data_IF_799099985541
#
_entry.id   IF_799099985541
#
_cell.length_a   1.000
_cell.length_b   1.000
_cell.length_c   1.000
_cell.angle_alpha   90.00
_cell.angle_beta   90.00
_cell.angle_gamma   90.00
#
_symmetry.space_group_name_H-M   'P 1'
#
loop_
_entity.id
_entity.type
_entity.pdbx_description
1 polymer ?
#
# COMPACT_ATOMS: atom_id res chain seq x y z
N UNK A 1 -72.79 -20.10 43.52
CA UNK A 1 -73.81 -19.08 42.46
C UNK A 1 -73.29 -17.67 43.67
N UNK A 2 -72.92 -16.67 42.95
CA UNK A 2 -73.05 -15.64 43.47
C UNK A 2 -72.76 -15.11 45.40
N UNK A 3 -71.50 -14.18 45.36
CA UNK A 3 -71.19 -13.17 45.49
C UNK A 3 -69.87 -12.52 45.03
N UNK A 4 -69.15 -12.95 43.27
CA UNK A 4 -68.45 -12.19 42.61
C UNK A 4 -68.11 -11.05 42.36
N UNK A 5 -69.01 -10.34 43.13
CA UNK A 5 -69.35 -8.63 42.35
C UNK A 5 -69.66 -8.08 44.17
N UNK A 6 -68.07 -7.69 44.60
CA UNK A 6 -68.24 -6.39 45.68
C UNK A 6 -66.64 -5.83 45.80
N UNK A 7 -65.59 -6.29 45.01
CA UNK A 7 -64.45 -6.06 45.37
C UNK A 7 -63.68 -5.20 44.39
N UNK A 8 -64.60 -4.73 43.31
CA UNK A 8 -64.13 -3.54 42.47
C UNK A 8 -64.60 -1.60 42.32
N UNK A 9 -64.76 -1.74 43.69
CA UNK A 9 -65.21 -0.05 44.13
C UNK A 9 -64.38 0.73 45.13
N UNK A 10 -63.91 0.33 45.60
CA UNK A 10 -62.76 1.36 46.74
C UNK A 10 -61.43 1.71 46.02
N UNK A 11 -61.21 1.72 44.07
CA UNK A 11 -60.13 2.85 43.57
C UNK A 11 -61.10 4.49 43.54
N UNK A 12 -60.51 5.25 44.22
CA UNK A 12 -60.49 6.61 44.15
C UNK A 12 -60.41 7.82 45.34
N UNK A 13 -59.12 7.57 45.73
CA UNK A 13 -58.33 8.60 45.81
C UNK A 13 -57.60 8.66 46.85
N UNK A 14 -56.21 9.01 47.07
CA UNK A 14 -55.39 9.43 48.24
C UNK A 14 -54.40 8.56 48.35
N UNK A 15 -53.47 8.22 47.76
CA UNK A 15 -52.05 7.86 47.70
C UNK A 15 -50.83 8.37 47.52
N UNK A 16 -51.00 9.33 46.73
CA UNK A 16 -49.87 10.77 46.54
C UNK A 16 -48.74 10.40 46.96
N UNK A 17 -47.24 9.65 46.86
CA UNK A 17 -46.14 9.91 46.75
C UNK A 17 -45.03 9.30 46.40
N UNK A 18 -44.43 9.49 45.67
CA UNK A 18 -43.18 9.34 45.21
C UNK A 18 -43.49 8.38 43.41
N UNK A 19 -43.92 8.81 42.79
CA UNK A 19 -43.49 8.31 41.23
C UNK A 19 -41.95 8.68 41.14
N UNK A 20 -41.02 8.20 41.62
CA UNK A 20 -39.68 8.21 40.69
C UNK A 20 -40.06 8.25 39.14
N UNK A 21 -39.74 9.62 38.96
CA UNK A 21 -39.38 10.14 37.62
C UNK A 21 -38.44 9.09 36.96
N UNK A 22 -38.25 8.76 36.12
CA UNK A 22 -37.62 8.23 35.16
C UNK A 22 -37.18 8.83 34.37
N UNK A 23 -36.95 10.24 34.31
CA UNK A 23 -36.08 10.78 33.79
C UNK A 23 -35.40 10.21 32.60
N UNK A 24 -35.75 10.54 31.05
CA UNK A 24 -34.97 9.83 30.35
C UNK A 24 -33.71 9.65 30.72
N UNK A 25 -33.59 7.81 30.52
CA UNK A 25 -31.98 7.43 31.01
C UNK A 25 -30.68 7.85 30.22
N UNK A 26 -30.22 9.22 30.85
CA UNK A 26 -28.87 9.82 29.86
C UNK A 26 -28.27 8.70 29.07
N UNK A 27 -28.36 8.82 27.92
CA UNK A 27 -27.34 7.53 27.16
C UNK A 27 -25.70 7.51 27.73
N UNK A 28 -25.30 5.78 27.81
CA UNK A 28 -24.24 5.76 28.41
C UNK A 28 -22.92 6.16 27.91
N UNK A 29 -22.91 6.70 26.43
CA UNK A 29 -21.99 7.52 25.52
C UNK A 29 -22.33 8.91 26.06
N UNK A 30 -23.26 9.32 26.79
CA UNK A 30 -22.97 10.87 27.13
C UNK A 30 -22.26 10.77 29.00
N UNK A 31 -22.44 9.75 29.49
CA UNK A 31 -21.66 9.23 30.89
C UNK A 31 -20.27 9.01 30.88
N UNK A 32 -20.01 8.41 29.50
CA UNK A 32 -18.59 8.08 29.38
C UNK A 32 -17.52 9.07 29.87
N UNK A 33 -16.61 9.06 30.46
CA UNK A 33 -15.25 10.18 30.44
C UNK A 33 -14.58 10.10 28.95
N UNK A 34 -14.01 11.32 28.16
CA UNK A 34 -13.65 11.26 27.23
C UNK A 34 -12.13 10.25 26.70
N UNK A 35 -11.55 10.18 27.86
CA UNK A 35 -10.03 9.09 27.98
C UNK A 35 -10.93 8.04 27.79
N UNK A 36 -11.73 7.36 28.68
CA UNK A 36 -12.13 6.42 28.22
C UNK A 36 -12.99 5.98 26.93
N UNK A 37 -13.28 6.76 26.42
CA UNK A 37 -14.21 6.88 24.69
C UNK A 37 -12.96 6.85 24.00
N UNK A 38 -11.74 7.72 24.05
CA UNK A 38 -11.01 7.42 23.31
C UNK A 38 -9.89 6.10 23.06
N UNK A 39 -9.93 5.53 24.78
CA UNK A 39 -9.01 4.31 24.75
C UNK A 39 -10.47 3.02 24.02
N UNK A 40 -11.44 3.09 24.05
CA UNK A 40 -12.54 2.26 23.10
C UNK A 40 -12.33 2.43 22.13
N UNK A 41 -12.30 3.17 21.53
CA UNK A 41 -12.24 4.13 19.74
C UNK A 41 -10.87 3.41 19.42
N UNK A 42 -10.30 3.25 20.20
CA UNK A 42 -8.23 3.05 19.84
C UNK A 42 -8.25 1.53 19.60
N UNK A 43 -9.23 0.72 20.13
CA UNK A 43 -9.39 -1.02 19.75
C UNK A 43 -9.56 -1.06 18.92
N UNK A 44 -10.91 -0.08 18.21
CA UNK A 44 -11.71 -0.84 16.91
C UNK A 44 -10.62 -0.52 15.72
N UNK A 45 -11.33 -1.32 14.91
CA UNK A 45 -11.00 -1.14 13.20
C UNK A 45 -11.44 0.55 12.96
N UNK A 46 -10.21 1.43 12.38
CA UNK A 46 -10.43 2.56 11.52
C UNK A 46 -12.25 2.52 10.66
N UNK A 47 -12.76 1.53 10.50
CA UNK A 47 -14.43 1.46 9.36
C UNK A 47 -15.20 1.73 10.81
N UNK A 48 -14.69 0.72 12.26
CA UNK A 48 -15.25 1.13 12.82
C UNK A 48 -16.05 2.04 13.79
N UNK A 49 -14.74 3.04 14.28
CA UNK A 49 -14.75 4.44 14.57
C UNK A 49 -15.63 5.04 13.43
N UNK A 50 -15.60 4.99 12.17
CA UNK A 50 -16.22 5.45 11.32
C UNK A 50 -17.91 5.37 11.19
N UNK A 51 -18.34 4.03 11.84
CA UNK A 51 -19.61 3.76 11.70
C UNK A 51 -20.31 4.00 13.40
N UNK A 52 -19.23 4.06 14.33
CA UNK A 52 -19.19 4.42 15.48
C UNK A 52 -20.46 6.15 15.75
N UNK A 53 -19.27 6.75 14.86
CA UNK A 53 -19.48 8.07 14.43
C UNK A 53 -20.96 8.51 13.44
N UNK A 54 -21.10 7.79 12.85
CA UNK A 54 -22.19 8.12 11.93
C UNK A 54 -23.92 7.19 13.09
N UNK A 55 -23.28 6.65 13.69
CA UNK A 55 -24.35 6.02 14.72
C UNK A 55 -25.35 6.69 15.08
N UNK A 56 -24.77 8.33 16.11
CA UNK A 56 -25.94 9.17 16.21
C UNK A 56 -24.82 10.65 16.56
N UNK A 57 -25.23 12.07 16.54
CA UNK A 57 -25.12 13.15 17.25
C UNK A 57 -24.14 13.22 17.95
N UNK A 58 -24.78 12.65 19.21
CA UNK A 58 -23.95 12.59 20.41
C UNK A 58 -22.58 11.96 19.60
N UNK A 59 -22.19 11.29 19.91
CA UNK A 59 -21.06 10.22 19.45
C UNK A 59 -20.40 10.93 18.21
N UNK A 60 -21.02 11.30 16.98
CA UNK A 60 -20.27 12.23 16.43
C UNK A 60 -19.49 13.67 16.95
N UNK A 61 -20.21 14.01 17.11
CA UNK A 61 -19.61 15.72 18.31
C UNK A 61 -18.42 14.81 19.26
N UNK A 62 -18.33 13.83 19.94
CA UNK A 62 -17.59 13.35 20.94
C UNK A 62 -16.28 12.80 19.62
N UNK A 63 -16.88 12.10 18.64
CA UNK A 63 -15.86 11.85 18.07
C UNK A 63 -14.84 12.74 17.34
N UNK A 64 -15.10 13.54 16.57
CA UNK A 64 -15.26 14.95 16.10
C UNK A 64 -13.93 15.81 17.16
N UNK A 65 -14.84 16.04 17.97
CA UNK A 65 -14.25 16.98 19.39
C UNK A 65 -12.78 16.52 19.94
N UNK A 66 -12.39 15.01 19.48
CA UNK A 66 -10.90 14.00 20.52
C UNK A 66 -10.48 13.37 19.02
N UNK A 67 -10.65 13.50 17.78
CA UNK A 67 -10.18 12.91 16.63
C UNK A 67 -9.12 12.92 16.88
N UNK A 68 -7.88 13.81 17.18
CA UNK A 68 -6.84 13.79 17.19
C UNK A 68 -6.31 12.80 18.41
N UNK A 69 -6.96 12.88 19.57
CA UNK A 69 -6.69 12.07 20.56
C UNK A 69 -6.84 10.73 20.32
N UNK A 70 -7.82 10.39 19.75
CA UNK A 70 -8.37 9.05 19.26
C UNK A 70 -7.48 8.49 18.48
N UNK A 71 -6.79 9.39 17.40
CA UNK A 71 -5.70 8.78 16.35
C UNK A 71 -4.75 8.40 16.43
N UNK A 72 -4.05 9.12 17.70
CA UNK A 72 -2.99 9.04 18.96
C UNK A 72 -2.90 7.84 19.42
N UNK A 73 -3.98 7.34 19.87
CA UNK A 73 -3.89 6.50 21.03
C UNK A 73 -4.41 4.96 20.11
N UNK A 74 -4.92 5.09 19.21
CA UNK A 74 -4.83 4.41 17.80
C UNK A 74 -3.30 3.27 17.54
N UNK A 75 -2.72 4.69 17.15
CA UNK A 75 -1.06 4.20 16.67
C UNK A 75 -0.46 3.66 17.74
N UNK A 76 -0.14 4.35 19.25
CA UNK A 76 0.06 4.23 20.16
C UNK A 76 -0.16 2.99 20.17
N UNK A 77 -1.72 2.00 20.43
CA UNK A 77 -2.16 0.98 21.27
C UNK A 77 -1.07 -0.40 19.36
N UNK A 78 -1.68 -0.25 18.52
CA UNK A 78 -0.44 -1.07 17.52
C UNK A 78 1.04 -0.84 17.55
N UNK A 79 1.25 0.05 17.89
CA UNK A 79 3.04 0.21 18.05
C UNK A 79 3.40 -0.58 19.12
N UNK A 80 2.71 -0.77 20.29
CA UNK A 80 2.41 -1.18 21.60
C UNK A 80 2.46 -3.12 21.29
N UNK A 81 1.05 -3.17 20.55
CA UNK A 81 1.33 -4.71 20.17
C UNK A 81 2.38 -5.18 19.17
N UNK A 82 2.54 -4.60 17.95
CA UNK A 82 3.85 -5.27 17.58
C UNK A 82 5.24 -5.11 18.00
N UNK A 83 5.32 -4.33 19.52
CA UNK A 83 6.21 -4.59 20.53
C UNK A 83 6.66 -5.66 20.74
N UNK A 84 5.20 -6.00 21.44
CA UNK A 84 4.75 -7.23 22.44
C UNK A 84 4.79 -8.89 21.88
N UNK A 85 4.92 -8.44 20.56
CA UNK A 85 5.10 -10.07 19.57
C UNK A 85 6.56 -10.70 19.85
N UNK A 86 6.75 -11.89 20.34
CA UNK A 86 8.01 -12.60 20.81
C UNK A 86 8.32 -13.00 19.24
N UNK A 87 9.46 -12.83 18.68
CA UNK A 87 10.14 -12.63 17.31
C UNK A 87 9.87 -14.12 16.82
N UNK A 88 9.22 -15.01 17.98
CA UNK A 88 9.72 -16.66 17.42
C UNK A 88 8.02 -16.65 16.88
N UNK A 89 7.15 -16.38 16.55
CA UNK A 89 5.63 -16.20 15.92
C UNK A 89 4.72 -15.38 15.18
N UNK A 90 5.13 -16.19 14.02
CA UNK A 90 4.54 -15.23 12.82
C UNK A 90 2.86 -15.00 12.99
N UNK A 91 2.36 -14.35 13.70
CA UNK A 91 0.61 -14.19 14.21
C UNK A 91 0.49 -13.03 13.79
N UNK A 92 1.34 -11.74 13.04
CA UNK A 92 0.64 -10.35 12.69
C UNK A 92 0.60 -10.79 10.65
N UNK A 93 -0.77 -10.96 10.37
CA UNK A 93 -0.83 -10.86 9.00
C UNK A 93 -0.40 -9.68 8.58
N UNK A 94 0.26 -9.90 7.28
CA UNK A 94 1.09 -9.12 6.43
C UNK A 94 0.36 -7.36 6.48
N UNK A 95 -1.71 -7.37 6.82
CA UNK A 95 -2.34 -6.89 6.84
C UNK A 95 -2.56 -6.06 7.88
N UNK A 96 -1.90 -5.55 9.07
CA UNK A 96 -2.27 -4.94 10.02
C UNK A 96 -1.30 -4.26 10.72
N UNK A 97 0.27 -3.71 9.16
CA UNK A 97 1.45 -2.89 9.74
C UNK A 97 0.84 -1.31 9.60
N UNK A 98 0.24 -1.04 10.28
CA UNK A 98 -0.15 0.49 10.20
C UNK A 98 0.68 1.29 10.95
N UNK A 99 1.68 0.82 12.06
CA UNK A 99 2.63 1.10 12.82
C UNK A 99 3.75 1.52 11.35
N UNK A 100 4.07 0.39 10.86
CA UNK A 100 5.47 0.85 9.88
C UNK A 100 5.05 2.06 9.04
N UNK A 101 3.58 1.88 8.52
CA UNK A 101 3.25 2.85 7.22
C UNK A 101 3.39 4.37 8.05
N UNK A 102 2.94 3.91 9.63
CA UNK A 102 2.82 5.92 10.17
C UNK A 102 4.44 6.24 10.24
N UNK A 103 5.24 5.20 10.60
CA UNK A 103 6.77 5.61 10.53
C UNK A 103 7.15 6.38 9.29
N UNK A 104 6.68 5.74 8.12
CA UNK A 104 7.24 5.81 6.85
C UNK A 104 6.63 7.25 6.09
N UNK A 105 5.41 7.51 6.61
CA UNK A 105 4.50 9.05 6.10
C UNK A 105 4.29 9.41 7.42
N UNK A 106 5.26 10.29 7.65
CA UNK A 106 4.87 11.13 9.46
C UNK A 106 4.06 12.38 8.55
N UNK A 107 3.12 13.00 9.49
CA UNK A 107 1.88 14.03 8.86
C UNK A 107 3.14 15.41 9.06
N UNK A 108 2.67 16.03 8.30
CA UNK A 108 3.74 17.27 7.84
C UNK A 108 3.40 18.51 9.40
N UNK A 109 5.03 18.66 9.85
CA UNK A 109 4.78 19.82 10.96
C UNK A 109 3.74 21.23 10.84
N UNK A 110 3.04 21.30 12.43
CA UNK A 110 2.03 21.88 11.76
C UNK A 110 2.92 23.77 11.34
N UNK A 111 2.44 24.47 10.37
CA UNK A 111 3.06 25.41 9.99
C UNK A 111 3.56 26.40 10.57
N UNK A 112 2.89 26.45 12.15
CA UNK A 112 2.84 27.45 13.16
C UNK A 112 3.26 27.27 14.54
N UNK A 113 4.00 26.01 14.52
CA UNK A 113 4.29 25.31 16.25
C UNK A 113 5.93 25.42 16.12
N UNK A 114 6.17 26.26 16.95
CA UNK A 114 8.03 26.00 16.94
C UNK A 114 8.32 25.23 17.76
N UNK A 115 6.96 24.57 18.46
CA UNK A 115 7.00 23.43 19.40
C UNK A 115 7.17 21.78 18.73
N UNK A 116 7.60 21.01 19.05
CA UNK A 116 8.11 20.20 18.55
C UNK A 116 6.62 19.19 19.81
N UNK A 117 5.60 19.41 19.43
CA UNK A 117 4.31 18.55 19.86
C UNK A 117 4.34 16.92 18.98
N UNK A 118 4.54 16.29 19.32
CA UNK A 118 4.74 14.48 18.98
C UNK A 118 3.12 14.46 18.60
N UNK A 119 2.29 14.74 18.94
CA UNK A 119 1.26 14.62 18.80
C UNK A 119 0.12 15.28 17.87
N UNK A 120 0.87 16.73 17.76
CA UNK A 120 0.48 17.41 16.14
C UNK A 120 0.22 16.94 14.77
N UNK A 121 -0.59 15.96 14.46
CA UNK A 121 -0.59 15.69 13.19
C UNK A 121 -1.56 14.66 12.61
N UNK A 122 -1.65 13.30 13.04
CA UNK A 122 -2.04 12.58 12.73
C UNK A 122 -3.75 12.97 12.83
N UNK A 123 -4.53 12.86 12.36
CA UNK A 123 -6.28 12.71 12.25
C UNK A 123 -6.85 11.44 11.95
N UNK A 124 -7.82 11.27 11.98
CA UNK A 124 -8.34 10.24 11.60
C UNK A 124 -8.72 9.92 10.09
N UNK A 125 -8.61 11.53 9.64
CA UNK A 125 -8.67 11.12 7.86
C UNK A 125 -7.34 10.61 7.31
N UNK A 126 -6.12 11.08 7.99
CA UNK A 126 -4.78 10.77 7.31
C UNK A 126 -4.65 9.10 7.68
N UNK A 127 -4.72 8.52 8.76
CA UNK A 127 -4.95 6.98 9.20
C UNK A 127 -5.43 7.03 7.90
N UNK A 128 -6.85 6.89 7.42
CA UNK A 128 -7.50 6.68 6.70
C UNK A 128 -6.73 6.47 5.02
N UNK A 129 -6.24 7.54 5.02
CA UNK A 129 -5.29 7.58 3.92
C UNK A 129 -4.00 6.86 3.93
N UNK A 130 -3.42 6.45 4.99
CA UNK A 130 -2.34 5.66 5.25
C UNK A 130 -3.10 4.67 5.26
N UNK A 131 -3.99 3.71 5.74
CA UNK A 131 -4.64 2.56 5.60
C UNK A 131 -4.91 2.41 3.94
N UNK A 132 -5.35 3.35 3.72
CA UNK A 132 -4.91 3.04 2.32
C UNK A 132 -3.94 2.99 1.57
N UNK A 133 -3.15 3.83 1.41
CA UNK A 133 -1.81 3.48 1.01
C UNK A 133 -1.14 1.76 1.63
N UNK A 134 -1.20 1.31 2.50
CA UNK A 134 -0.95 0.01 3.31
C UNK A 134 -1.59 -1.01 2.15
N UNK A 135 -3.09 -0.63 2.17
CA UNK A 135 -4.01 -1.54 1.16
C UNK A 135 -3.09 -1.58 -0.14
N UNK A 136 -2.52 -0.38 -0.82
CA UNK A 136 -2.44 -0.29 -2.48
C UNK A 136 -0.89 -0.88 -2.26
N UNK A 137 0.27 -0.99 -1.24
CA UNK A 137 1.35 -1.55 -0.95
C UNK A 137 0.81 -3.64 -1.07
N UNK A 138 0.18 -3.73 -0.14
CA UNK A 138 -0.50 -5.43 -0.06
C UNK A 138 -1.00 -5.88 -1.40
N UNK A 139 -1.91 -4.81 -1.94
CA UNK A 139 -2.67 -5.46 -2.79
C UNK A 139 -1.10 -6.22 -4.64
N UNK A 140 -0.42 -4.56 -4.52
CA UNK A 140 0.54 -4.73 -5.48
C UNK A 140 1.48 -5.70 -5.14
N UNK A 141 1.50 -5.62 -3.91
CA UNK A 141 2.97 -7.00 -3.69
C UNK A 141 2.31 -8.11 -4.03
N UNK A 142 0.63 -8.64 -3.54
CA UNK A 142 0.03 -9.87 -3.74
C UNK A 142 0.25 -9.97 -5.58
N UNK A 143 -0.09 -9.23 -6.13
CA UNK A 143 -0.29 -9.40 -7.65
C UNK A 143 1.57 -9.67 -8.14
N UNK A 144 2.41 -8.87 -7.53
CA UNK A 144 3.55 -9.34 -8.24
C UNK A 144 4.06 -10.00 -7.93
N UNK A 145 3.38 -10.72 -6.46
CA UNK A 145 4.39 -12.35 -6.10
C UNK A 145 3.37 -13.53 -7.06
N UNK A 146 2.51 -12.66 -7.51
CA UNK A 146 1.23 -13.90 -7.97
C UNK A 146 2.41 -14.28 -9.33
N UNK A 147 2.05 -13.08 -9.89
CA UNK A 147 2.75 -13.46 -11.23
C UNK A 147 3.95 -13.91 -11.75
N UNK A 148 5.10 -13.44 -10.79
CA UNK A 148 6.55 -13.95 -10.75
C UNK A 148 6.43 -15.27 -10.06
N UNK A 149 5.34 -15.98 -9.49
CA UNK A 149 5.33 -17.22 -9.09
C UNK A 149 4.79 -18.05 -10.23
N UNK A 150 3.53 -17.87 -10.99
CA UNK A 150 2.80 -18.29 -12.30
C UNK A 150 4.65 -18.54 -13.61
N UNK A 151 5.10 -17.30 -13.26
CA UNK A 151 6.60 -17.13 -14.21
C UNK A 151 7.54 -18.25 -13.66
N UNK A 152 7.72 -18.38 -13.01
CA UNK A 152 8.78 -18.76 -11.59
C UNK A 152 8.75 -20.31 -12.23
N UNK A 153 7.28 -20.79 -11.63
CA UNK A 153 6.64 -22.55 -12.08
C UNK A 153 6.49 -22.40 -13.31
N UNK A 154 6.28 -21.59 -14.57
CA UNK A 154 6.08 -22.08 -15.50
C UNK A 154 7.56 -21.91 -16.42
N UNK A 155 8.67 -21.43 -15.89
CA UNK A 155 9.83 -21.47 -16.67
C UNK A 155 10.82 -22.06 -15.88
N UNK A 156 11.49 -22.03 -14.74
CA UNK A 156 12.28 -23.05 -14.15
C UNK A 156 11.99 -24.01 -14.09
N UNK A 157 13.15 -24.77 -14.48
CA UNK A 157 13.36 -26.76 -14.93
C UNK A 157 13.38 -27.20 -13.76
N UNK A 158 13.48 -26.60 -12.44
CA UNK A 158 13.52 -27.43 -11.03
C UNK A 158 11.76 -27.29 -10.74
N UNK A 159 11.30 -26.15 -10.83
CA UNK A 159 9.64 -25.88 -10.73
C UNK A 159 8.77 -26.14 -11.46
N UNK A 160 9.12 -26.45 -13.06
CA UNK A 160 8.30 -27.09 -13.72
C UNK A 160 7.80 -28.04 -13.19
N UNK A 161 8.68 -29.23 -13.16
CA UNK A 161 7.76 -30.37 -13.03
C UNK A 161 6.42 -30.05 -11.52
N UNK A 162 7.02 -29.52 -10.32
CA UNK A 162 5.93 -29.32 -9.47
C UNK A 162 4.62 -28.20 -10.18
N UNK A 163 4.65 -27.80 -10.92
CA UNK A 163 3.63 -26.97 -11.32
C UNK A 163 2.67 -28.28 -12.68
N UNK A 164 3.48 -29.03 -12.98
CA UNK A 164 2.92 -30.14 -13.86
C UNK A 164 2.27 -31.57 -13.03
N UNK A 165 1.87 -31.41 -12.06
CA UNK A 165 2.10 -32.19 -10.88
C UNK A 165 0.34 -32.47 -10.19
N UNK A 166 0.10 -32.92 -9.56
CA UNK A 166 -1.41 -32.98 -9.17
C UNK A 166 -1.88 -31.96 -8.59
N UNK A 167 -3.55 -31.40 -9.28
CA UNK A 167 -4.00 -30.60 -8.86
C UNK A 167 -4.01 -29.74 -7.52
N UNK A 168 -3.47 -30.47 -6.58
CA UNK A 168 -3.89 -30.21 -5.20
C UNK A 168 -2.37 -29.76 -5.09
N UNK A 169 -0.95 -30.41 -5.28
CA UNK A 169 0.19 -29.54 -5.11
C UNK A 169 0.29 -28.82 -6.01
N UNK A 170 -0.21 -28.29 -7.33
CA UNK A 170 -0.03 -27.20 -8.04
C UNK A 170 -0.40 -26.17 -7.04
N UNK A 171 -1.62 -26.18 -6.35
CA UNK A 171 -2.40 -24.97 -6.05
C UNK A 171 -1.91 -24.79 -4.52
N UNK A 172 -0.77 -25.67 -3.76
CA UNK A 172 0.21 -25.77 -2.60
C UNK A 172 1.02 -24.98 -2.61
N UNK A 173 1.95 -25.27 -3.74
CA UNK A 173 3.33 -24.51 -4.70
C UNK A 173 3.26 -23.26 -4.83
N UNK A 174 1.81 -23.41 -5.59
CA UNK A 174 1.66 -21.71 -5.92
C UNK A 174 1.38 -20.44 -4.67
N UNK A 175 0.34 -21.48 -3.64
CA UNK A 175 -0.06 -20.37 -2.78
C UNK A 175 0.93 -19.94 -2.03
N UNK A 176 2.32 -21.16 -1.41
CA UNK A 176 3.13 -20.70 -0.68
C UNK A 176 4.68 -20.18 -1.40
N UNK A 177 4.26 -20.04 -2.89
CA UNK A 177 4.95 -19.46 -3.82
C UNK A 177 4.81 -17.79 -3.31
N UNK A 178 3.47 -17.45 -3.56
CA UNK A 178 3.37 -16.35 -4.01
C UNK A 178 2.79 -15.56 -1.91
N UNK A 179 2.56 -16.37 -1.23
CA UNK A 179 3.10 -16.06 0.51
C UNK A 179 4.43 -16.04 0.71
N UNK A 180 5.26 -16.68 0.19
CA UNK A 180 6.92 -16.30 0.48
C UNK A 180 7.29 -14.90 -0.55
N UNK A 181 6.79 -14.98 -1.04
CA UNK A 181 7.63 -13.43 -2.05
C UNK A 181 6.40 -12.58 -1.81
N UNK A 182 5.63 -12.58 -1.22
CA UNK A 182 4.23 -11.50 -0.91
C UNK A 182 5.21 -11.05 0.33
N UNK A 183 5.22 -11.58 1.22
CA UNK A 183 5.77 -10.96 2.69
C UNK A 183 7.63 -10.79 2.19
N UNK A 184 7.86 -11.12 1.43
CA UNK A 184 9.22 -10.60 1.23
C UNK A 184 9.31 -9.02 0.57
N UNK A 185 8.19 -9.02 -0.55
CA UNK A 185 8.00 -7.85 -1.27
C UNK A 185 7.01 -6.41 -1.18
N UNK A 186 6.10 -6.98 0.18
CA UNK A 186 5.31 -5.79 0.44
C UNK A 186 6.27 -4.68 1.51
N UNK A 187 7.55 -4.51 1.88
CA UNK A 187 7.90 -3.51 2.83
C UNK A 187 8.65 -2.86 1.95
N UNK A 188 9.80 -3.88 1.16
CA UNK A 188 9.78 -2.80 -0.36
C UNK A 188 9.14 -2.41 -1.40
N UNK A 189 7.80 -2.62 -1.71
CA UNK A 189 7.08 -2.17 -2.17
C UNK A 189 6.44 -0.47 -1.42
N UNK A 190 6.18 -0.27 0.11
CA UNK A 190 5.91 0.58 0.57
C UNK A 190 7.17 2.04 0.38
N UNK A 191 8.55 0.94 0.12
CA UNK A 191 9.60 1.99 0.05
C UNK A 191 9.56 2.92 -0.73
N UNK A 192 9.18 1.92 -2.41
CA UNK A 192 9.42 2.04 -3.72
C UNK A 192 8.05 3.28 -3.67
N UNK A 193 6.91 3.39 -2.99
CA UNK A 193 5.76 4.33 -3.11
C UNK A 193 6.33 5.45 -1.90
N UNK A 194 7.05 5.20 -0.99
CA UNK A 194 7.55 6.18 -0.25
C UNK A 194 8.72 7.18 -1.22
N UNK A 195 9.67 6.86 -1.65
CA UNK A 195 10.69 7.50 -3.04
C UNK A 195 10.12 8.12 -3.77
N UNK A 196 9.17 7.49 -4.60
CA UNK A 196 8.11 7.99 -5.85
C UNK A 196 7.43 9.14 -4.83
N UNK A 197 6.44 9.28 -4.12
CA UNK A 197 6.12 10.58 -3.51
C UNK A 197 7.12 11.39 -3.08
N UNK A 198 7.90 11.30 -2.55
CA UNK A 198 9.08 12.05 -1.97
C UNK A 198 9.85 12.81 -3.54
N UNK A 199 10.04 12.22 -4.39
CA UNK A 199 10.30 12.58 -5.70
C UNK A 199 9.36 13.42 -6.50
N UNK A 200 7.97 12.74 -6.33
CA UNK A 200 6.75 14.08 -7.14
C UNK A 200 7.03 15.37 -6.31
N UNK A 201 6.80 15.42 -4.57
CA UNK A 201 6.43 16.38 -3.89
C UNK A 201 7.83 17.75 -4.65
N UNK A 202 9.19 17.18 -4.77
CA UNK A 202 9.71 17.84 -5.13
C UNK A 202 9.62 18.70 -6.21
N UNK A 203 8.97 18.28 -7.17
CA UNK A 203 8.95 18.33 -8.61
C UNK A 203 8.18 19.91 -8.76
N UNK A 204 7.18 20.46 -7.88
CA UNK A 204 6.27 21.08 -7.76
C UNK A 204 6.80 22.28 -7.58
N UNK A 205 8.67 22.38 -6.99
CA UNK A 205 8.85 23.73 -6.29
C UNK A 205 9.89 24.43 -7.14
N UNK A 206 9.91 23.75 -8.74
CA UNK A 206 11.06 24.18 -9.82
C UNK A 206 10.42 24.85 -10.97
N UNK A 207 10.09 26.60 -11.41
CA UNK A 207 9.65 26.79 -12.07
C UNK A 207 10.54 27.03 -13.16
N UNK A 208 11.66 26.70 -13.43
CA UNK A 208 12.92 27.36 -14.52
C UNK A 208 13.07 26.21 -15.78
N UNK A 209 12.62 27.12 -16.57
CA UNK A 209 12.94 26.75 -17.93
C UNK A 209 14.54 26.01 -18.11
N UNK A 210 14.86 24.43 -18.38
CA UNK A 210 15.99 24.35 -19.41
C UNK A 210 16.25 22.54 -18.89
N UNK A 211 16.02 22.09 -19.94
CA UNK A 211 15.35 20.48 -19.86
C UNK A 211 16.96 19.83 -19.87
N UNK A 212 18.05 20.44 -20.42
CA UNK A 212 19.31 19.06 -19.96
C UNK A 212 19.84 19.61 -18.48
N UNK A 213 19.53 20.61 -17.93
CA UNK A 213 19.68 21.05 -16.59
C UNK A 213 19.14 20.39 -15.74
N UNK A 214 17.59 20.48 -16.18
CA UNK A 214 16.27 20.05 -15.24
C UNK A 214 16.60 18.60 -15.08
N UNK A 215 17.12 17.80 -16.16
CA UNK A 215 17.27 16.23 -15.99
C UNK A 215 18.07 16.12 -15.18
N UNK A 216 19.59 16.11 -15.11
CA UNK A 216 20.49 16.07 -14.30
C UNK A 216 20.11 17.13 -12.45
N UNK A 217 19.15 17.82 -12.24
CA UNK A 217 19.09 18.41 -11.32
C UNK A 217 17.65 17.31 -10.83
N UNK A 218 17.35 16.49 -11.65
CA UNK A 218 15.82 15.75 -10.74
C UNK A 218 16.75 14.11 -10.58
N UNK A 219 17.75 14.04 -11.20
CA UNK A 219 18.85 13.04 -11.10
C UNK A 219 19.48 12.75 -9.30
N UNK A 220 20.02 14.27 -9.15
CA UNK A 220 20.88 14.47 -7.88
C UNK A 220 19.87 14.45 -6.93
N UNK A 221 18.33 15.16 -7.03
CA UNK A 221 17.34 15.33 -6.32
C UNK A 221 16.93 13.88 -5.73
N UNK A 222 16.51 13.03 -6.75
CA UNK A 222 16.63 11.24 -6.08
C UNK A 222 17.19 10.62 -5.32
N UNK A 223 18.76 10.93 -6.10
CA UNK A 223 19.88 10.44 -5.18
C UNK A 223 19.94 11.10 -3.62
N UNK A 224 19.67 12.83 -3.59
CA UNK A 224 19.35 13.12 -1.92
C UNK A 224 18.01 12.59 -1.39
N UNK A 225 17.59 11.95 -1.85
CA UNK A 225 16.41 11.18 -1.04
C UNK A 225 16.68 10.27 -0.81
N UNK A 226 17.52 8.91 -1.77
CA UNK A 226 18.30 7.85 -1.21
C UNK A 226 19.31 8.19 0.19
N UNK A 227 19.75 9.18 -0.05
CA UNK A 227 20.57 9.54 0.77
C UNK A 227 19.68 10.00 2.02
N UNK A 228 18.90 9.81 2.25
CA UNK A 228 17.94 10.23 3.41
C UNK A 228 17.41 8.66 4.48
N UNK A 229 16.71 8.78 5.29
CA UNK A 229 16.09 7.68 5.94
C UNK A 229 14.91 7.38 4.88
N UNK A 230 14.31 6.18 4.97
CA UNK A 230 15.10 5.16 5.51
C UNK A 230 15.69 4.34 4.55
N UNK A 231 16.30 5.62 3.39
CA UNK A 231 17.33 4.63 2.55
C UNK A 231 18.77 4.67 2.57
N UNK A 232 19.14 5.56 3.88
CA UNK A 232 20.72 5.24 4.51
C UNK A 232 20.77 4.06 5.11
N UNK A 233 19.86 3.20 5.27
CA UNK A 233 20.38 1.19 5.37
C UNK A 233 20.53 0.84 3.93
N UNK A 234 21.61 0.39 3.55
CA UNK A 234 21.96 -0.40 2.05
C UNK A 234 21.17 -1.57 2.19
N UNK A 235 20.71 -2.23 2.86
CA UNK A 235 19.75 -3.37 2.42
C UNK A 235 18.49 -3.19 2.20
N UNK A 236 17.80 -2.36 3.21
CA UNK A 236 16.38 -1.36 3.10
C UNK A 236 16.73 -0.85 1.17
N UNK A 237 17.81 0.13 1.08
CA UNK A 237 17.63 0.30 -0.36
C UNK A 237 18.21 -0.45 -1.51
N UNK A 238 19.13 -1.49 -1.08
CA UNK A 238 18.75 -2.82 -2.01
C UNK A 238 17.75 -3.38 -2.41
N UNK A 239 17.04 -3.92 -1.46
CA UNK A 239 15.58 -4.61 -1.42
C UNK A 239 14.56 -3.57 -2.44
N UNK A 240 14.96 -2.66 -1.85
CA UNK A 240 14.05 -1.41 -2.49
C UNK A 240 14.05 -1.73 -4.00
N UNK A 241 15.54 -1.42 -4.59
CA UNK A 241 15.90 -1.50 -5.52
C UNK A 241 15.67 -3.18 -6.48
N UNK A 242 15.74 -3.84 -6.21
CA UNK A 242 15.49 -4.86 -6.46
C UNK A 242 13.66 -5.46 -6.90
N UNK A 243 12.96 -5.07 -5.28
CA UNK A 243 11.66 -4.82 -5.79
C UNK A 243 11.22 -4.18 -7.35
N UNK A 244 12.02 -2.49 -7.62
CA UNK A 244 11.84 -2.06 -8.66
C UNK A 244 11.93 -2.59 -10.03
N UNK A 245 13.00 -3.37 -10.04
CA UNK A 245 13.15 -4.02 -10.82
C UNK A 245 12.31 -4.73 -11.60
N UNK A 246 11.68 -5.95 -10.31
CA UNK A 246 10.97 -7.36 -10.35
C UNK A 246 10.19 -6.31 -10.56
N UNK A 247 9.51 -5.26 -10.14
CA UNK A 247 8.03 -4.33 -10.64
C UNK A 247 7.72 -4.16 -12.32
N UNK A 248 9.51 -3.56 -12.59
CA UNK A 248 9.66 -3.09 -13.86
C UNK A 248 9.16 -3.90 -15.19
N UNK A 249 10.27 -5.62 -14.98
CA UNK A 249 10.25 -6.66 -15.67
C UNK A 249 8.96 -6.83 -15.97
N UNK A 250 8.15 -7.31 -14.94
CA UNK A 250 7.01 -7.90 -14.71
C UNK A 250 6.15 -7.54 -15.34
N UNK A 251 5.75 -5.88 -15.03
CA UNK A 251 5.01 -5.43 -15.53
C UNK A 251 5.30 -4.96 -17.28
N UNK A 252 6.12 -4.96 -18.09
CA UNK A 252 7.68 -4.62 -19.13
C UNK A 252 6.65 -6.66 -19.89
N UNK A 253 6.84 -7.30 -19.43
CA UNK A 253 6.78 -8.49 -19.77
C UNK A 253 5.31 -9.05 -20.24
N UNK A 254 4.54 -8.37 -19.26
CA UNK A 254 2.66 -8.06 -19.11
C UNK A 254 1.71 -7.39 -20.17
N UNK A 255 2.56 -6.19 -20.65
CA UNK A 255 2.77 -5.51 -21.84
C UNK A 255 2.36 -5.82 -23.34
N UNK A 256 3.43 -6.89 -23.09
CA UNK A 256 3.58 -7.49 -24.59
C UNK A 256 2.29 -8.56 -24.75
N UNK A 257 1.97 -9.18 -26.10
CA UNK A 257 2.49 -8.24 -27.32
C UNK A 257 2.00 -7.02 -27.90
N UNK A 258 0.92 -5.83 -26.56
CA UNK A 258 0.41 -5.10 -27.03
C UNK A 258 1.32 -3.69 -27.63
N UNK A 259 2.39 -3.66 -26.63
CA UNK A 259 3.76 -2.24 -26.69
C UNK A 259 4.73 -3.14 -26.61
N UNK A 260 5.51 -3.01 -27.76
CA UNK A 260 6.64 -3.39 -28.25
C UNK A 260 7.53 -2.98 -27.14
N UNK A 261 8.19 -3.81 -26.38
CA UNK A 261 9.53 -3.99 -25.34
C UNK A 261 10.66 -2.69 -25.57
N UNK A 262 10.61 -2.06 -26.70
CA UNK A 262 11.47 -0.70 -27.16
C UNK A 262 10.59 0.66 -26.43
N UNK A 263 9.20 0.57 -26.25
CA UNK A 263 8.37 1.61 -26.26
C UNK A 263 7.68 1.29 -24.77
N UNK A 264 7.61 0.19 -24.08
CA UNK A 264 7.55 0.04 -22.45
C UNK A 264 7.85 1.07 -21.83
N UNK A 265 9.11 1.46 -21.49
CA UNK A 265 9.80 1.70 -20.52
C UNK A 265 9.32 3.31 -20.36
N UNK A 266 9.03 3.66 -21.43
CA UNK A 266 8.49 5.13 -21.67
C UNK A 266 6.76 5.51 -20.82
N UNK A 267 6.00 3.58 -21.35
CA UNK A 267 5.01 3.92 -21.07
C UNK A 267 5.34 4.00 -19.14
N UNK A 268 5.75 2.88 -18.93
CA UNK A 268 6.08 2.29 -17.66
C UNK A 268 6.13 3.95 -16.36
N UNK A 269 7.86 4.56 -17.60
CA UNK A 269 7.99 5.85 -16.48
C UNK A 269 6.90 6.93 -16.55
N UNK A 270 5.97 6.78 -16.98
CA UNK A 270 4.38 7.57 -17.40
C UNK A 270 3.89 7.17 -16.21
N UNK A 271 3.67 5.73 -15.90
CA UNK A 271 2.93 5.15 -14.84
C UNK A 271 3.75 5.10 -13.70
N UNK A 272 4.67 5.49 -13.57
CA UNK A 272 5.12 5.76 -12.32
C UNK A 272 5.71 7.40 -11.86
N UNK A 273 5.71 8.58 -12.86
CA UNK A 273 5.91 9.53 -12.42
C UNK A 273 4.29 10.31 -12.86
N UNK A 274 3.50 10.27 -13.45
CA UNK A 274 2.09 10.58 -13.64
C UNK A 274 0.77 10.14 -13.06
N UNK A 275 1.11 8.93 -12.57
CA UNK A 275 -0.06 7.66 -11.66
C UNK A 275 0.52 7.65 -11.12
N UNK A 276 -0.59 7.74 -9.89
CA UNK A 276 -0.31 6.99 -8.97
C UNK A 276 -0.23 4.98 -8.93
N UNK A 277 0.70 4.68 -7.95
CA UNK A 277 0.84 3.35 -7.95
C UNK A 277 -0.57 2.55 -8.02
N UNK A 278 -1.60 3.06 -7.22
CA UNK A 278 -2.94 2.63 -7.83
C UNK A 278 -3.40 2.24 -8.91
N UNK A 279 -2.85 3.01 -9.97
CA UNK A 279 -2.88 2.67 -11.41
C UNK A 279 -1.73 1.21 -11.47
N UNK A 280 -1.22 1.08 -11.50
CA UNK A 280 -0.44 -0.18 -11.61
C UNK A 280 -0.74 -1.17 -11.18
N UNK A 281 -1.61 -0.82 -10.00
CA UNK A 281 -2.45 -1.87 -9.33
C UNK A 281 -4.18 -2.64 -10.14
N UNK A 282 -4.44 -1.30 -10.88
CA UNK A 282 -5.38 -1.56 -11.72
C UNK A 282 -5.22 -1.96 -13.05
N UNK A 283 -3.88 -2.03 -13.21
CA UNK A 283 -3.00 -2.91 -14.32
C UNK A 283 -3.35 -4.15 -14.01
N UNK A 284 -2.85 -4.97 -12.81
CA UNK A 284 -2.67 -6.04 -12.32
C UNK A 284 -4.03 -6.53 -12.06
N UNK A 285 -5.19 -5.58 -11.60
CA UNK A 285 -6.54 -6.38 -11.86
C UNK A 285 -7.24 -6.55 -13.14
N UNK A 286 -7.00 -5.76 -14.02
CA UNK A 286 -7.45 -6.15 -15.39
C UNK A 286 -6.92 -7.24 -16.23
N UNK A 287 -5.55 -7.85 -15.82
CA UNK A 287 -5.30 -9.13 -16.13
C UNK A 287 -5.78 -10.00 -15.29
N UNK A 288 -5.48 -9.81 -14.18
CA UNK A 288 -6.32 -11.23 -13.24
C UNK A 288 -8.06 -11.50 -13.80
N UNK A 289 -8.77 -10.42 -14.16
CA UNK A 289 -10.19 -10.27 -14.61
C UNK A 289 -10.21 -10.95 -15.98
N UNK A 290 -9.08 -11.10 -17.00
CA UNK A 290 -9.13 -11.50 -17.70
C UNK A 290 -8.46 -13.07 -18.02
N UNK A 291 -7.91 -13.90 -16.94
CA UNK A 291 -7.65 -14.90 -16.37
C UNK A 291 -8.82 -16.07 -15.70
N UNK A 292 -9.77 -15.10 -14.90
CA UNK A 292 -10.48 -15.36 -14.69
C UNK A 292 -11.56 -15.37 -15.45
N UNK A 293 -11.57 -15.24 -16.58
CA UNK A 293 -12.51 -15.29 -17.82
C UNK A 293 -12.47 -16.40 -18.45
N UNK A 294 -10.55 -16.55 -18.45
CA UNK A 294 -9.94 -17.69 -19.45
C UNK A 294 -10.45 -18.73 -18.77
N UNK A 295 -10.51 -18.90 -17.11
CA UNK A 295 -10.76 -20.48 -16.35
C UNK A 295 -12.31 -21.08 -16.47
N UNK A 296 -12.87 -19.78 -16.71
CA UNK A 296 -14.59 -20.10 -16.84
C UNK A 296 -14.80 -20.64 -18.27
N UNK A 297 -14.21 -21.01 -19.28
CA UNK A 297 -14.33 -20.86 -20.47
C UNK A 297 -14.97 -20.33 -21.16
N UNK A 298 -15.58 -18.76 -20.87
CA UNK A 298 -16.05 -18.36 -21.84
C UNK A 298 -15.53 -17.22 -22.90
N UNK A 299 -15.51 -17.47 -24.24
CA UNK A 299 -15.71 -17.08 -25.49
C UNK A 299 -14.37 -16.03 -25.29
N UNK A 300 -13.17 -16.31 -25.95
CA UNK A 300 -11.94 -15.08 -26.56
C UNK A 300 -12.87 -14.17 -27.20
N UNK A 301 -13.37 -13.39 -26.12
CA UNK A 301 -13.73 -11.52 -26.68
C UNK A 301 -12.17 -11.30 -27.10
N UNK A 302 -12.49 -10.95 -28.70
CA UNK A 302 -10.93 -10.37 -29.49
C UNK A 302 -10.50 -8.96 -28.21
N UNK A 303 -11.36 -8.50 -27.38
CA UNK A 303 -11.46 -7.23 -26.59
C UNK A 303 -11.09 -7.86 -24.57
N UNK A 304 -10.24 -7.39 -24.32
CA UNK A 304 -9.81 -7.59 -22.32
C UNK A 304 -9.61 -7.10 -21.98
N UNK A 305 -9.71 -7.03 -20.32
CA UNK A 305 -9.55 -5.64 -19.82
C UNK A 305 -8.34 -5.22 -19.77
N UNK A 306 -7.15 -5.73 -20.07
CA UNK A 306 -5.86 -5.67 -20.08
C UNK A 306 -5.92 -4.41 -21.43
N UNK A 307 -6.09 -4.99 -22.53
CA UNK A 307 -6.35 -4.01 -23.93
C UNK A 307 -7.29 -3.03 -23.52
N UNK A 308 -8.08 -3.11 -22.74
CA UNK A 308 -8.89 -1.41 -22.64
C UNK A 308 -8.48 -0.80 -21.63
N UNK A 309 -7.37 -1.24 -20.63
CA UNK A 309 -6.46 -0.94 -19.63
C UNK A 309 -5.39 0.36 -20.39
N UNK A 310 -4.80 -0.46 -21.40
CA UNK A 310 -3.66 -0.61 -22.41
C UNK A 310 -4.31 1.13 -23.03
N UNK A 311 -5.56 0.93 -23.77
CA UNK A 311 -6.54 1.93 -24.57
C UNK A 311 -6.29 3.38 -24.04
N UNK A 312 -6.91 3.10 -22.43
CA UNK A 312 -6.86 4.14 -21.75
C UNK A 312 -5.75 4.98 -21.13
N UNK A 313 -5.01 4.29 -20.63
CA UNK A 313 -2.92 4.65 -20.57
C UNK A 313 -2.63 5.23 -22.06
N UNK A 314 -3.04 5.08 -23.17
CA UNK A 314 -3.02 5.62 -24.27
C UNK A 314 -3.03 6.79 -24.51
N UNK A 315 -4.47 7.01 -24.14
CA UNK A 315 -5.30 8.38 -24.05
C UNK A 315 -4.31 8.98 -23.07
N UNK A 316 -4.19 8.78 -21.97
CA UNK A 316 -3.54 9.78 -20.80
C UNK A 316 -1.68 9.77 -21.25
N UNK A 317 -1.26 9.06 -22.21
CA UNK A 317 -0.05 9.46 -22.57
C UNK A 317 0.11 10.78 -23.78
N UNK A 318 -1.03 10.08 -24.59
CA UNK A 318 -1.25 11.48 -25.63
C UNK A 318 -1.62 12.63 -24.65
N UNK A 319 -2.46 12.86 -24.11
CA UNK A 319 -3.25 14.02 -23.24
C UNK A 319 -1.67 14.55 -22.64
N UNK A 320 -0.78 13.84 -22.05
CA UNK A 320 -0.23 14.28 -21.15
C UNK A 320 1.02 15.16 -22.43
N UNK A 321 1.44 14.33 -23.10
CA UNK A 321 2.45 14.55 -24.20
C UNK A 321 1.79 16.03 -25.14
N UNK A 322 0.62 16.31 -24.93
CA UNK A 322 0.07 17.10 -25.79
C UNK A 322 -0.02 17.94 -24.90
N UNK A 323 0.20 18.32 -23.93
CA UNK A 323 0.10 19.45 -22.76
C UNK A 323 1.31 19.51 -22.52
N UNK A 324 2.65 18.96 -22.79
CA UNK A 324 4.20 18.89 -22.99
C UNK A 324 4.29 19.51 -23.95
N UNK A 325 3.85 19.46 -25.11
CA UNK A 325 4.29 20.19 -26.53
C UNK A 325 3.73 21.70 -26.58
N UNK A 326 2.64 21.88 -25.97
CA UNK A 326 1.89 22.83 -26.15
C UNK A 326 2.93 23.93 -25.08
N UNK A 327 3.62 23.99 -24.12
CA UNK A 327 4.26 24.37 -23.62
C UNK A 327 5.90 24.69 -24.31
N UNK A 328 5.88 24.82 -25.42
CA UNK A 328 7.09 24.51 -26.64
C UNK A 328 8.21 23.19 -26.21
N UNK A 329 7.76 22.55 -25.22
CA UNK A 329 8.68 21.31 -25.12
C UNK A 329 8.63 19.88 -26.12
N UNK A 330 9.61 20.27 -27.25
CA UNK A 330 9.58 19.18 -27.69
C UNK A 330 10.74 18.01 -27.44
N UNK A 331 10.10 16.83 -26.73
CA UNK A 331 10.19 15.89 -26.15
C UNK A 331 10.13 14.76 -27.44
N UNK A 332 11.43 14.56 -28.30
CA UNK A 332 11.48 13.52 -29.61
C UNK A 332 11.39 12.23 -28.56
N UNK A 333 11.72 12.15 -27.37
CA UNK A 333 11.86 10.99 -26.67
C UNK A 333 11.17 10.96 -25.33
N UNK A 334 10.12 10.23 -25.09
CA UNK A 334 9.05 10.67 -24.15
C UNK A 334 10.47 9.89 -22.42
N UNK A 335 9.41 10.08 -21.23
CA UNK A 335 10.23 10.21 -19.99
C UNK A 335 10.97 8.73 -19.96
N UNK A 336 12.20 9.14 -20.24
CA UNK A 336 13.07 7.55 -20.10
C UNK A 336 12.96 7.17 -18.33
N UNK A 337 12.86 5.90 -18.16
CA UNK A 337 12.48 5.10 -17.10
C UNK A 337 14.02 5.11 -16.15
N UNK A 338 15.02 5.39 -17.31
CA UNK A 338 16.16 5.06 -15.96
C UNK A 338 16.38 6.61 -15.30
N UNK A 339 15.48 7.46 -15.74
CA UNK A 339 15.48 9.20 -14.85
C UNK A 339 14.04 8.61 -13.49
N UNK A 340 13.45 7.66 -13.51
CA UNK A 340 12.55 7.35 -12.27
C UNK A 340 13.27 7.26 -11.11
N UNK A 341 14.26 6.14 -11.36
CA UNK A 341 14.89 5.30 -10.12
C UNK A 341 16.27 4.79 -10.55
N UNK A 342 16.27 4.19 -11.66
CA UNK A 342 17.34 3.46 -11.48
C UNK A 342 18.70 4.01 -11.93
N UNK A 343 18.90 5.62 -12.50
CA UNK A 343 19.88 6.03 -12.96
C UNK A 343 20.33 6.72 -11.19
N UNK A 344 19.83 7.15 -10.51
CA UNK A 344 19.85 7.27 -9.34
C UNK A 344 20.39 6.49 -7.60
N UNK A 345 19.35 5.30 -8.18
CA UNK A 345 19.95 4.20 -7.44
C UNK A 345 21.49 3.71 -8.10
N UNK A 346 21.76 3.49 -9.30
CA UNK A 346 23.25 3.44 -9.75
C UNK A 346 24.40 4.49 -9.15
N UNK A 347 23.69 5.18 -9.25
CA UNK A 347 24.89 6.07 -8.85
C UNK A 347 24.94 6.37 -7.36
N UNK A 348 23.87 5.93 -7.01
CA UNK A 348 23.71 6.20 -4.93
C UNK A 348 24.77 4.60 -4.75
N UNK A 349 24.14 3.14 -5.39
CA UNK A 349 25.10 2.06 -4.91
C UNK A 349 26.59 2.11 -5.46
N UNK A 350 27.35 3.15 -6.68
CA UNK A 350 28.90 3.07 -7.23
C UNK A 350 28.96 4.12 -5.75
N UNK A 351 28.35 4.95 -5.22
CA UNK A 351 28.92 5.82 -4.23
C UNK A 351 29.09 5.18 -2.70
N UNK A 352 28.34 4.24 -2.72
CA UNK A 352 28.07 3.31 -1.28
C UNK A 352 29.33 2.14 -1.03
N UNK A 353 30.07 1.63 -2.42
CA UNK A 353 30.62 1.01 -2.91
C UNK A 353 29.67 -0.58 -2.89
N UNK A 354 28.26 -0.52 -3.05
CA UNK A 354 27.83 -1.45 -2.80
C UNK A 354 27.80 -2.49 -4.19
N UNK A 355 28.64 -1.81 -5.21
CA UNK A 355 28.83 -2.88 -6.61
C UNK A 355 30.18 -3.36 -6.25
N UNK A 356 29.77 -4.98 -6.43
CA UNK A 356 29.07 -5.56 -6.92
C UNK A 356 28.44 -6.06 -5.44
N UNK A 357 26.94 -6.61 -5.26
CA UNK A 357 26.32 -6.94 -3.93
C UNK A 357 26.15 -8.44 -3.78
N UNK A 358 25.82 -8.65 -2.86
CA UNK A 358 25.47 -10.27 -3.08
C UNK A 358 23.98 -10.48 -3.29
N UNK A 359 23.67 -12.24 -3.60
CA UNK A 359 22.08 -12.22 -3.37
C UNK A 359 21.67 -12.98 -2.22
N UNK A 360 22.17 -13.91 -1.69
CA UNK A 360 21.85 -14.13 -0.18
C UNK A 360 20.55 -13.22 0.20
N UNK A 361 20.25 -12.25 1.07
CA UNK A 361 18.94 -11.81 0.83
C UNK A 361 18.31 -11.52 0.26
N UNK A 362 18.39 -11.89 -0.89
CA UNK A 362 16.97 -11.98 -2.39
C UNK A 362 16.68 -13.41 -2.64
N UNK A 363 17.18 -14.36 -2.36
CA UNK A 363 16.82 -15.45 -2.31
C UNK A 363 15.23 -15.94 -1.61
N UNK A 364 13.81 -15.95 -2.40
CA UNK A 364 12.85 -16.75 -2.15
C UNK A 364 12.38 -17.93 -2.38
N UNK A 365 12.93 -18.93 -1.13
CA UNK A 365 12.59 -20.71 -1.20
C UNK A 365 11.36 -20.59 -1.51
N UNK A 366 10.47 -21.77 -2.41
CA UNK A 366 9.09 -22.06 -2.20
C UNK A 366 9.32 -23.25 -2.04
N UNK A 367 9.53 -24.38 -2.36
CA UNK A 367 9.62 -25.89 -2.26
C UNK A 367 10.44 -26.89 -2.75
N UNK A 368 10.98 -27.79 -2.45
CA UNK A 368 11.73 -28.66 -2.95
C UNK A 368 12.93 -28.03 -3.59
N UNK A 369 13.80 -27.31 -3.07
CA UNK A 369 15.21 -26.40 -3.55
C UNK A 369 14.72 -25.48 -4.68
N UNK A 370 13.38 -25.22 -5.35
CA UNK A 370 13.04 -24.26 -5.90
C UNK A 370 13.16 -22.79 -5.66
N UNK A 371 14.09 -21.44 -5.91
CA UNK A 371 14.01 -20.38 -5.48
C UNK A 371 14.04 -19.35 -6.63
N UNK A 372 13.07 -18.45 -5.94
CA UNK A 372 12.86 -17.44 -7.11
C UNK A 372 14.27 -16.14 -6.52
N UNK A 373 15.11 -15.95 -7.09
CA UNK A 373 15.95 -14.75 -7.20
C UNK A 373 15.74 -13.35 -7.61
N UNK A 374 15.27 -12.61 -6.03
CA UNK A 374 15.12 -11.40 -6.61
C UNK A 374 16.24 -10.21 -6.95
N UNK A 375 16.55 -10.39 -7.93
CA UNK A 375 18.02 -10.16 -8.17
C UNK A 375 18.42 -8.52 -9.63
N UNK A 376 19.14 -8.26 -9.38
CA UNK A 376 19.27 -7.15 -10.70
C UNK A 376 20.83 -7.24 -11.60
N UNK A 377 20.81 -6.59 -12.23
CA UNK A 377 22.53 -6.42 -13.03
C UNK A 377 23.70 -6.63 -12.26
N UNK A 378 23.85 -5.95 -11.23
CA UNK A 378 24.77 -5.71 -10.29
C UNK A 378 25.24 -6.79 -9.46
N UNK A 379 24.16 -8.33 -9.16
CA UNK A 379 24.15 -8.96 -8.14
C UNK A 379 25.23 -9.80 -8.14
N UNK A 380 25.65 -10.93 -8.03
CA UNK A 380 26.82 -11.82 -8.19
C UNK A 380 26.51 -13.13 -6.99
N UNK A 381 26.58 -14.10 -7.50
CA UNK A 381 26.47 -14.72 -6.39
C UNK A 381 28.01 -15.32 -5.72
N UNK A 382 27.52 -15.79 -4.71
CA UNK A 382 29.55 -15.58 -4.01
C UNK A 382 29.43 -17.20 -3.89
N UNK A 383 28.88 -18.31 -4.72
CA UNK A 383 29.22 -19.39 -4.50
C UNK A 383 30.25 -19.98 -6.03
N UNK A 384 31.09 -18.96 -6.47
CA UNK A 384 31.69 -18.87 -8.33
C UNK A 384 33.07 -19.03 -7.51
N UNK A 385 33.73 -19.42 -6.75
CA UNK A 385 35.03 -19.93 -5.96
C UNK A 385 35.47 -20.62 -5.56
#
# INVERSE_FOLDING_TARGET
MAHFLDRVKTVLRRGKRSSSCAGPKESVWKRLPSHVLVNILAFCELRDIGSVSLSCRLLHDRVAKQEFSIAWAYIQLRKQMHQTGHPLDGFLSPGDDIAFICELFPPPPPEYSSVVDDSAGYSLGYLGDLKRCWNTCIRLSYHLAAHVAEHHLETDPIAQPLWSSSKTEKELVYSRAVAALQAKLVHPTAYAVFFLEASAVSTHDSHDSHHTHELASSVKRQQSILQKAPFTDTHIFLSTHHCMQLLFSTVQRLMGPEIPHSSAESWISLLLTTSTIERIVSFFLAIAQDDHKKHKGAHDSTWSHRKEFLLRMRQDLNDYVATMSNHGEHMDDGPELNHVWFQAASDEMDRRGAIPHTVEDTEVHILHGSVVKLQCGSCYDHYNE
#
